data_IF_850095808543
#
_entry.id   IF_850095808543
#
_cell.length_a   1.000
_cell.length_b   1.000
_cell.length_c   1.000
_cell.angle_alpha   90.00
_cell.angle_beta   90.00
_cell.angle_gamma   90.00
#
_symmetry.space_group_name_H-M   'P 1'
#
loop_
_entity.id
_entity.type
_entity.pdbx_description
1 polymer ?
#
# COMPACT_ATOMS: atom_id res chain seq x y z
N UNK A 1 11.37 4.05 8.84
CA UNK A 1 10.37 5.11 8.87
C UNK A 1 10.67 6.17 7.65
N UNK A 2 10.86 5.80 6.50
CA UNK A 2 11.09 6.57 5.31
C UNK A 2 10.60 6.32 3.53
N UNK A 3 10.54 4.76 3.77
CA UNK A 3 10.21 4.17 2.64
C UNK A 3 8.73 4.37 1.80
N UNK A 4 7.44 4.75 2.39
CA UNK A 4 6.46 4.86 2.09
C UNK A 4 5.97 6.37 1.43
N UNK A 5 7.23 7.68 2.34
CA UNK A 5 6.80 9.43 1.50
C UNK A 5 8.24 9.62 0.50
N UNK A 6 8.59 8.33 0.85
CA UNK A 6 9.55 8.21 -0.71
C UNK A 6 9.48 7.73 -1.86
N UNK A 7 8.34 7.02 -1.91
CA UNK A 7 7.53 6.36 -2.92
C UNK A 7 6.74 6.87 -3.36
N UNK A 8 6.00 8.16 -2.65
CA UNK A 8 4.92 9.32 -3.46
C UNK A 8 6.04 10.21 -4.29
N UNK A 9 7.17 10.28 -3.97
CA UNK A 9 8.61 10.91 -4.86
C UNK A 9 8.58 9.86 -6.13
N UNK A 10 8.96 8.75 -5.98
CA UNK A 10 8.99 8.02 -6.95
C UNK A 10 7.95 8.28 -7.94
N UNK A 11 6.47 7.78 -7.24
CA UNK A 11 5.04 7.52 -8.22
C UNK A 11 4.98 9.03 -9.16
N UNK A 12 5.38 10.21 -8.39
CA UNK A 12 5.29 11.63 -8.79
C UNK A 12 5.92 11.93 -9.92
N UNK A 13 7.22 11.59 -10.05
CA UNK A 13 8.35 11.80 -10.88
C UNK A 13 8.44 10.36 -12.15
N UNK A 14 7.68 9.16 -11.91
CA UNK A 14 7.35 8.15 -12.97
C UNK A 14 6.34 7.84 -13.41
N UNK A 15 5.44 8.89 -13.91
CA UNK A 15 4.27 8.41 -14.50
C UNK A 15 3.82 7.46 -15.61
N UNK A 16 5.08 6.55 -16.24
CA UNK A 16 4.78 5.25 -16.62
C UNK A 16 5.54 4.17 -15.89
N UNK A 17 5.04 4.34 -14.59
CA UNK A 17 5.17 3.75 -13.77
C UNK A 17 4.25 2.21 -13.85
N UNK A 18 4.85 0.59 -14.05
CA UNK A 18 3.81 -0.07 -14.46
C UNK A 18 3.91 -1.37 -13.09
N UNK A 19 5.10 -1.53 -12.47
CA UNK A 19 5.02 -2.39 -10.90
C UNK A 19 5.67 -1.46 -10.12
N UNK A 20 5.45 -2.02 -9.03
CA UNK A 20 6.23 -1.12 -7.81
C UNK A 20 6.81 -2.41 -6.89
N UNK A 21 7.85 -2.02 -6.18
CA UNK A 21 8.12 -3.59 -5.15
C UNK A 21 8.53 -2.42 -4.13
N UNK A 22 8.06 -2.96 -2.92
CA UNK A 22 8.46 -2.10 -1.56
C UNK A 22 8.38 -3.10 -0.38
N UNK A 23 9.49 -3.05 -0.16
CA UNK A 23 10.18 -3.96 1.43
C UNK A 23 10.28 -2.59 2.44
N UNK A 24 9.24 -3.18 3.67
CA UNK A 24 9.43 -2.54 4.33
C UNK A 24 10.47 -3.21 5.35
N UNK A 25 11.42 -2.23 6.29
CA UNK A 25 12.05 -2.66 7.34
C UNK A 25 12.11 -1.34 8.32
N UNK A 26 10.89 -1.69 9.58
CA UNK A 26 11.08 -1.06 10.88
C UNK A 26 10.25 -2.25 11.76
N UNK A 27 10.75 -1.41 12.66
CA UNK A 27 10.95 -1.74 14.31
C UNK A 27 10.40 -0.72 14.85
N UNK A 28 8.88 -0.68 15.69
CA UNK A 28 7.77 0.54 15.72
C UNK A 28 8.34 1.79 16.15
N UNK A 29 7.39 2.62 16.30
CA UNK A 29 7.51 4.12 16.42
C UNK A 29 7.87 4.87 15.95
N UNK A 30 7.29 4.69 14.57
CA UNK A 30 7.42 6.04 13.40
C UNK A 30 5.72 7.04 13.47
N UNK A 31 6.13 8.30 13.79
CA UNK A 31 5.36 9.12 14.35
C UNK A 31 4.11 8.75 12.55
N UNK A 32 2.99 9.41 13.02
CA UNK A 32 1.91 8.71 12.32
C UNK A 32 2.07 10.32 10.86
N UNK A 33 2.36 9.74 9.73
CA UNK A 33 2.36 10.43 9.46
C UNK A 33 1.23 11.00 8.51
N UNK A 34 0.92 12.19 8.53
CA UNK A 34 -0.41 12.86 7.86
C UNK A 34 -0.60 12.23 6.75
N UNK A 35 -1.77 11.08 7.23
CA UNK A 35 -2.28 10.36 5.89
C UNK A 35 -3.21 11.35 5.25
N UNK A 36 -4.05 12.39 5.82
CA UNK A 36 -4.51 13.64 4.57
C UNK A 36 -3.61 13.79 4.14
N UNK A 37 -2.39 14.70 4.70
CA UNK A 37 -1.50 15.40 4.22
C UNK A 37 -1.07 14.47 2.71
N UNK A 38 -0.84 13.32 2.77
CA UNK A 38 -0.35 12.61 1.59
C UNK A 38 -1.36 12.47 0.51
N UNK A 39 -2.75 12.27 0.67
CA UNK A 39 -3.94 12.57 0.29
C UNK A 39 -3.88 13.44 -0.59
N UNK A 40 -3.66 15.09 -0.20
CA UNK A 40 -4.17 16.37 -0.81
C UNK A 40 -3.17 16.12 -1.94
N UNK A 41 -1.94 15.90 -1.78
CA UNK A 41 -1.02 15.95 -2.66
C UNK A 41 -0.67 14.71 -3.76
N UNK A 42 -2.05 13.95 -3.73
CA UNK A 42 -1.97 12.81 -4.82
C UNK A 42 -2.85 13.51 -5.83
N UNK A 43 -2.49 12.78 -7.19
CA UNK A 43 -2.74 13.15 -8.41
C UNK A 43 -3.18 11.78 -8.82
N UNK A 44 -4.18 11.66 -9.33
CA UNK A 44 -4.60 10.32 -10.61
C UNK A 44 -3.70 10.12 -10.98
N UNK A 45 -3.03 11.00 -12.08
CA UNK A 45 -1.58 11.10 -12.85
C UNK A 45 -0.60 10.08 -11.90
N UNK A 46 -0.29 9.34 -10.18
CA UNK A 46 0.62 9.47 -9.84
C UNK A 46 0.48 7.85 -10.01
N UNK A 47 -0.48 6.85 -10.30
CA UNK A 47 -0.96 5.56 -10.82
C UNK A 47 -1.50 5.57 -12.17
N UNK A 48 -1.29 6.11 -12.92
CA UNK A 48 -2.37 5.76 -14.24
C UNK A 48 -1.96 5.10 -15.10
N UNK A 49 -0.80 4.06 -14.76
CA UNK A 49 -0.01 2.87 -15.48
C UNK A 49 -0.21 1.76 -14.52
N UNK A 50 0.10 2.34 -13.20
CA UNK A 50 0.35 1.26 -12.45
C UNK A 50 -0.76 0.13 -11.88
N UNK A 51 0.23 -1.21 -12.42
CA UNK A 51 -0.89 -2.66 -12.89
C UNK A 51 -0.29 -3.52 -11.51
N UNK A 52 0.65 -3.37 -11.21
CA UNK A 52 1.22 -4.44 -10.12
C UNK A 52 1.88 -3.71 -9.29
N UNK A 53 1.20 -3.86 -7.58
CA UNK A 53 2.21 -3.62 -6.37
C UNK A 53 2.44 -4.67 -5.45
N UNK A 54 4.06 -4.62 -5.45
CA UNK A 54 4.10 -5.39 -4.31
C UNK A 54 4.74 -5.13 -2.87
N UNK A 55 4.16 -5.24 -1.86
CA UNK A 55 4.53 -4.88 -0.50
C UNK A 55 5.08 -5.99 -0.01
N UNK A 56 6.29 -5.83 0.98
CA UNK A 56 6.98 -6.66 1.48
C UNK A 56 7.40 -7.00 3.11
N UNK A 57 6.97 -7.51 3.81
CA UNK A 57 7.24 -7.49 5.15
C UNK A 57 6.51 -6.57 6.19
N UNK A 58 5.43 -6.71 5.60
CA UNK A 58 4.21 -5.52 6.25
C UNK A 58 3.31 -5.81 7.51
N UNK A 59 3.33 -5.07 8.25
CA UNK A 59 3.24 -4.96 9.82
C UNK A 59 1.89 -4.23 10.11
N UNK A 60 1.22 -4.45 9.00
CA UNK A 60 -0.21 -3.98 9.23
C UNK A 60 -0.31 -2.27 9.90
N UNK A 61 0.85 -1.73 10.02
CA UNK A 61 0.83 -0.24 10.62
C UNK A 61 0.31 0.76 9.61
N UNK A 62 -0.41 1.60 10.56
CA UNK A 62 -1.04 2.95 10.39
C UNK A 62 -0.97 3.43 8.41
N UNK A 63 0.31 3.39 8.45
CA UNK A 63 0.97 4.51 6.90
C UNK A 63 0.73 3.01 6.19
N UNK A 64 0.88 1.63 6.17
CA UNK A 64 1.16 0.87 5.58
C UNK A 64 -0.49 0.46 5.36
N UNK A 65 -1.19 0.57 5.62
CA UNK A 65 -2.50 -0.08 5.43
C UNK A 65 -3.32 1.35 4.66
N UNK A 66 -2.77 2.48 5.03
CA UNK A 66 -3.17 3.89 4.60
C UNK A 66 -2.34 3.75 2.78
N UNK A 67 -1.16 3.61 2.61
CA UNK A 67 -0.56 3.40 1.67
C UNK A 67 -1.87 2.48 0.51
N UNK A 68 -2.14 1.30 1.21
CA UNK A 68 -2.74 0.19 0.20
C UNK A 68 -3.93 0.47 -0.34
N UNK A 69 -4.81 1.16 0.82
CA UNK A 69 -6.03 1.76 0.70
C UNK A 69 -6.09 3.22 -0.83
N UNK A 70 -4.44 4.15 -0.65
CA UNK A 70 -4.95 5.05 -1.13
C UNK A 70 -4.71 4.10 -2.84
N UNK A 71 -3.89 3.18 -3.09
CA UNK A 71 -3.44 2.60 -4.03
C UNK A 71 -4.67 2.03 -4.70
N UNK A 72 -5.17 1.40 -3.92
CA UNK A 72 -6.44 0.63 -4.56
C UNK A 72 -7.78 1.42 -5.02
N UNK A 73 -7.97 2.58 -3.92
CA UNK A 73 -8.82 3.64 -4.24
C UNK A 73 -8.34 4.08 -5.69
N UNK A 74 -7.15 4.75 -6.10
CA UNK A 74 -6.41 5.55 -7.16
C UNK A 74 -6.17 5.18 -8.04
N UNK A 75 -5.63 3.87 -8.47
CA UNK A 75 -4.83 3.06 -9.64
C UNK A 75 -6.15 1.72 -10.33
N UNK A 76 -6.40 2.95 -11.02
CA UNK A 76 -7.56 2.44 -12.22
C UNK A 76 -7.46 1.18 -12.99
N UNK A 77 -5.98 0.89 -13.18
CA UNK A 77 -5.79 0.09 -14.04
C UNK A 77 -4.99 -1.33 -13.52
N UNK A 78 -4.95 -1.38 -12.18
CA UNK A 78 -4.26 -1.97 -11.03
C UNK A 78 -5.05 -3.30 -11.02
N UNK A 79 -4.22 -4.67 -10.99
CA UNK A 79 -4.07 -5.83 -11.25
C UNK A 79 -4.23 -6.47 -10.52
N UNK A 80 -2.99 -6.41 -9.77
CA UNK A 80 -1.81 -7.45 -8.54
C UNK A 80 -1.76 -6.12 -7.07
N UNK A 81 -2.31 -6.53 -6.41
CA UNK A 81 -1.34 -6.43 -5.23
C UNK A 81 -0.84 -7.44 -4.33
N UNK A 82 0.41 -7.75 -3.79
CA UNK A 82 0.74 -8.51 -3.38
C UNK A 82 1.23 -7.99 -1.85
N UNK A 83 0.38 -8.75 -1.02
CA UNK A 83 1.04 -8.50 0.16
C UNK A 83 1.94 -9.49 1.07
N UNK A 84 2.80 -9.45 1.86
CA UNK A 84 3.48 -10.63 2.34
C UNK A 84 4.14 -9.93 3.50
N UNK A 85 3.60 -10.81 4.40
CA UNK A 85 3.86 -10.51 6.23
C UNK A 85 5.07 -10.48 6.39
N UNK A 86 5.44 -9.01 7.07
CA UNK A 86 6.75 -9.30 8.21
C UNK A 86 6.28 -10.35 9.91
N UNK A 87 7.61 -10.42 10.44
CA UNK A 87 7.49 -11.10 11.93
C UNK A 87 6.50 -10.10 13.06
N UNK A 88 6.77 -8.75 12.96
CA UNK A 88 6.16 -7.86 14.13
C UNK A 88 5.34 -7.29 13.03
N UNK A 89 3.87 -7.42 14.08
CA UNK A 89 2.52 -7.05 13.22
C UNK A 89 1.98 -5.99 14.49
N UNK A 90 1.12 -4.45 14.24
CA UNK A 90 0.24 -4.03 15.15
C UNK A 90 -1.29 -4.44 14.93
N UNK A 91 -1.51 -5.11 14.19
CA UNK A 91 -3.01 -5.61 14.33
C UNK A 91 -3.38 -7.20 13.80
N UNK A 92 -4.07 -7.96 14.50
CA UNK A 92 -4.46 -8.87 13.71
C UNK A 92 -4.49 -9.51 12.19
N UNK A 93 -4.20 -10.62 11.58
CA UNK A 93 -4.51 -10.93 10.30
C UNK A 93 -6.00 -10.70 9.79
N UNK A 94 -6.66 -10.75 11.02
CA UNK A 94 -8.24 -11.16 10.89
C UNK A 94 -8.82 -9.40 10.41
N UNK A 95 -8.08 -8.96 11.60
CA UNK A 95 -8.65 -7.24 12.00
C UNK A 95 -8.15 -6.90 10.44
N UNK A 96 -7.24 -7.19 9.76
CA UNK A 96 -6.16 -5.91 8.78
C UNK A 96 -7.01 -6.15 7.38
N UNK A 97 -7.53 -7.88 7.68
CA UNK A 97 -8.00 -8.64 6.49
C UNK A 97 -9.50 -7.93 6.09
N UNK A 98 -10.34 -7.78 7.44
CA UNK A 98 -11.74 -6.77 7.95
C UNK A 98 -11.92 -5.65 7.21
N UNK A 99 -10.54 -4.60 7.46
CA UNK A 99 -10.28 -3.48 6.91
C UNK A 99 -10.26 -3.00 5.51
N UNK A 100 -9.43 -4.14 5.03
CA UNK A 100 -8.51 -4.04 3.38
C UNK A 100 -10.12 -4.38 2.51
N UNK A 101 -10.88 -5.11 2.88
CA UNK A 101 -12.22 -5.60 2.69
C UNK A 101 -13.33 -4.53 2.68
N UNK A 102 -13.10 -3.32 3.30
CA UNK A 102 -13.63 -2.09 3.49
C UNK A 102 -13.16 -0.96 2.01
N UNK A 103 -12.11 -1.07 2.01
CA UNK A 103 -11.28 -0.28 0.79
C UNK A 103 -11.97 -0.33 -0.37
N UNK A 104 -12.07 1.01 -0.86
CA UNK A 104 -12.80 0.73 -2.23
C UNK A 104 -11.69 0.51 -3.37
N UNK A 105 -12.12 0.26 -4.48
CA UNK A 105 -11.35 -0.29 -5.51
C UNK A 105 -11.77 0.66 -6.41
N UNK A 106 -10.50 1.64 -7.25
CA UNK A 106 -10.90 1.79 -8.47
C UNK A 106 -11.26 1.01 -9.73
N UNK A 107 -9.94 -0.21 -9.57
CA UNK A 107 -10.12 -0.81 -11.06
C UNK A 107 -11.02 -2.12 -10.33
N UNK A 108 -11.86 -2.41 -11.05
CA UNK A 108 -12.67 -3.85 -11.32
C UNK A 108 -11.90 -5.31 -11.51
N UNK A 109 -10.88 -5.34 -12.34
CA UNK A 109 -9.78 -6.07 -12.03
C UNK A 109 -8.87 -6.45 -11.18
N UNK A 110 -8.70 -5.57 -10.14
CA UNK A 110 -7.77 -5.43 -9.09
C UNK A 110 -8.13 -6.62 -8.12
N UNK A 111 -6.98 -7.69 -8.22
CA UNK A 111 -6.88 -8.61 -6.79
C UNK A 111 -5.58 -8.54 -6.23
N UNK A 112 -6.05 -8.61 -4.50
CA UNK A 112 -5.26 -8.57 -3.67
C UNK A 112 -5.19 -10.35 -2.88
N UNK A 113 -3.38 -10.49 -3.19
CA UNK A 113 -2.64 -11.43 -2.67
C UNK A 113 -2.42 -11.60 -1.67
N UNK A 114 -2.37 -12.17 -0.72
CA UNK A 114 -1.98 -12.34 0.95
C UNK A 114 -0.65 -13.60 0.94
N UNK A 115 0.48 -13.30 1.10
CA UNK A 115 1.65 -14.16 1.44
C UNK A 115 2.15 -14.42 2.97
N UNK A 116 1.08 -15.02 3.56
CA UNK A 116 0.95 -15.27 5.14
C UNK A 116 0.84 -16.37 5.51
N UNK A 117 1.74 -16.95 6.56
CA UNK A 117 1.89 -18.12 7.43
C UNK A 117 0.81 -17.79 8.49
N UNK A 118 -0.45 -18.74 8.11
CA UNK A 118 -1.25 -18.47 9.52
C UNK A 118 -0.91 -19.09 10.37
N UNK A 119 -0.53 -18.32 11.63
CA UNK A 119 -0.63 -18.97 13.02
C UNK A 119 -1.38 -19.38 13.54
#
# INVERSE_FOLDING_TARGET
>A
MRSIVLTFCVLRNTPNLEELEITTYGDGDAPETNAEFLNTQWTDAFCANLQAVKMKNIGWLQNEMYFIELVLSKAAVLRTMHLSLGCRRSKSNEDALCELMTYRRASTHARVFFDGKMK
#
